data_IF_368613587331
#
_entry.id   IF_368613587331
#
_cell.length_a   1.000
_cell.length_b   1.000
_cell.length_c   1.000
_cell.angle_alpha   90.00
_cell.angle_beta   90.00
_cell.angle_gamma   90.00
#
_symmetry.space_group_name_H-M   'P 1'
#
loop_
_entity.id
_entity.type
_entity.pdbx_description
1 polymer ?
#
# COMPACT_ATOMS: atom_id res chain seq x y z
N UNK A 1 3.00 -10.80 -2.39
CA UNK A 1 1.96 -10.04 -2.40
C UNK A 1 1.07 -10.51 -3.62
N UNK A 2 0.19 -11.32 -3.02
CA UNK A 2 -0.96 -11.75 -4.27
C UNK A 2 -2.06 -10.00 -4.68
N UNK A 3 -2.32 -10.22 -5.77
CA UNK A 3 -3.44 -9.59 -5.90
C UNK A 3 -4.10 -8.65 -4.94
N UNK A 4 -4.64 -7.12 -4.73
CA UNK A 4 -5.33 -6.79 -3.92
C UNK A 4 -6.19 -6.54 -4.40
N UNK A 5 -7.43 -7.56 -4.38
CA UNK A 5 -8.91 -7.39 -5.00
C UNK A 5 -9.18 -6.44 -4.75
N UNK A 6 -9.72 -5.15 -5.87
CA UNK A 6 -10.63 -4.07 -5.99
C UNK A 6 -12.09 -4.38 -6.07
N UNK A 7 -12.66 -3.38 -5.91
CA UNK A 7 -14.28 -3.80 -5.72
C UNK A 7 -14.51 -2.11 -6.43
N UNK A 8 -15.21 -2.18 -7.45
CA UNK A 8 -16.04 -0.75 -7.88
C UNK A 8 -17.52 0.00 -6.99
N UNK A 9 -17.54 0.84 -6.85
CA UNK A 9 -18.70 1.84 -6.44
C UNK A 9 -20.06 1.16 -7.00
N UNK A 10 -19.46 1.44 -8.64
CA UNK A 10 -20.94 0.99 -9.37
C UNK A 10 -21.49 -0.29 -9.70
N UNK A 11 -20.75 -1.36 -9.77
CA UNK A 11 -20.90 -2.94 -9.39
C UNK A 11 -21.44 -3.32 -8.08
N UNK A 12 -22.84 -3.81 -7.52
CA UNK A 12 -23.55 -4.30 -7.19
C UNK A 12 -23.15 -5.84 -7.06
N UNK A 13 -22.72 -6.41 -8.38
CA UNK A 13 -22.07 -7.70 -8.70
C UNK A 13 -20.90 -7.40 -8.72
N UNK A 14 -20.04 -8.84 -8.04
CA UNK A 14 -19.09 -9.06 -8.48
C UNK A 14 -17.83 -9.41 -8.97
N UNK A 15 -17.13 -8.10 -9.42
CA UNK A 15 -16.11 -8.16 -10.07
C UNK A 15 -15.35 -7.74 -9.53
N UNK A 16 -14.08 -8.77 -9.16
CA UNK A 16 -13.37 -8.62 -8.47
C UNK A 16 -12.08 -8.12 -9.40
N UNK A 17 -11.83 -6.96 -9.37
CA UNK A 17 -10.91 -6.86 -10.53
C UNK A 17 -9.30 -6.26 -10.07
N UNK A 18 -8.35 -6.58 -10.58
CA UNK A 18 -7.45 -6.49 -10.44
C UNK A 18 -6.42 -5.21 -10.44
N UNK A 19 -5.53 -3.81 -9.88
CA UNK A 19 -5.32 -3.25 -10.74
C UNK A 19 -4.79 -2.84 -12.20
N UNK A 20 -4.57 -4.07 -12.30
CA UNK A 20 -3.66 -4.01 -13.57
C UNK A 20 -4.78 -3.93 -14.75
N UNK A 21 -6.04 -4.26 -14.42
CA UNK A 21 -6.82 -4.80 -15.49
C UNK A 21 -7.79 -3.12 -15.21
N UNK A 22 -7.72 -2.56 -14.24
CA UNK A 22 -7.94 -1.29 -14.37
C UNK A 22 -7.12 -0.24 -15.17
N UNK A 23 -5.95 -0.40 -15.08
CA UNK A 23 -5.24 0.15 -15.51
C UNK A 23 -4.96 -0.03 -17.00
N UNK A 24 -5.44 -1.45 -17.72
CA UNK A 24 -5.28 -1.94 -19.05
C UNK A 24 -6.65 -1.37 -19.63
N UNK A 25 -7.54 -1.60 -18.66
CA UNK A 25 -9.36 -1.04 -19.39
C UNK A 25 -9.18 0.98 -19.81
N UNK A 26 -8.27 1.20 -19.02
CA UNK A 26 -8.42 2.69 -19.12
C UNK A 26 -7.98 3.40 -20.50
N UNK A 27 -7.11 2.34 -21.29
CA UNK A 27 -6.70 2.76 -22.96
C UNK A 27 -7.83 3.10 -23.76
N UNK A 28 -9.00 2.19 -23.44
CA UNK A 28 -9.69 2.20 -24.48
C UNK A 28 -11.22 3.65 -24.14
N UNK A 29 -10.82 3.93 -22.94
CA UNK A 29 -11.94 4.97 -22.69
C UNK A 29 -11.19 5.74 -21.74
N UNK A 30 -11.56 7.19 -22.05
CA UNK A 30 -10.92 8.32 -21.74
C UNK A 30 -10.27 8.22 -20.37
N UNK A 31 -8.98 8.84 -20.62
CA UNK A 31 -7.58 8.68 -19.90
C UNK A 31 -8.05 8.39 -17.86
N UNK A 32 -7.33 7.54 -17.21
CA UNK A 32 -8.48 7.20 -15.96
C UNK A 32 -7.69 8.45 -14.68
N UNK A 33 -8.64 8.23 -14.18
CA UNK A 33 -8.73 8.98 -12.81
C UNK A 33 -9.26 8.40 -11.76
N UNK A 34 -8.73 7.27 -10.94
CA UNK A 34 -8.88 6.13 -10.02
C UNK A 34 -9.06 6.98 -8.67
N UNK A 35 -10.05 7.09 -7.82
CA UNK A 35 -9.74 7.05 -6.28
C UNK A 35 -9.84 5.39 -5.83
N UNK A 36 -8.88 4.98 -4.80
CA UNK A 36 -8.86 4.01 -3.85
C UNK A 36 -8.69 4.42 -2.76
N UNK A 37 -10.25 3.80 -2.07
CA UNK A 37 -10.58 4.21 -0.82
C UNK A 37 -9.97 2.93 -0.17
N UNK A 38 -9.52 3.00 1.26
CA UNK A 38 -9.67 1.98 2.58
C UNK A 38 -9.44 2.71 3.68
N UNK A 39 -9.91 1.62 4.52
CA UNK A 39 -9.48 2.15 5.91
C UNK A 39 -7.95 1.68 5.66
N UNK A 40 -7.68 2.24 7.45
CA UNK A 40 -6.00 1.87 7.63
C UNK A 40 -5.59 0.58 7.63
N UNK A 41 -4.31 0.47 7.12
CA UNK A 41 -4.07 -0.73 7.39
C UNK A 41 -3.83 -1.89 6.40
N UNK A 42 -4.97 -1.93 5.35
CA UNK A 42 -5.02 -2.47 3.98
C UNK A 42 -4.98 -2.09 2.50
N UNK A 43 -3.50 -1.49 2.87
CA UNK A 43 -2.30 -1.62 1.86
C UNK A 43 -2.41 -0.94 0.94
N UNK A 44 -2.93 0.58 0.83
CA UNK A 44 -3.02 2.12 -0.05
C UNK A 44 -1.71 2.09 -0.67
N UNK A 45 -1.03 2.56 0.25
CA UNK A 45 0.18 2.57 0.19
C UNK A 45 1.38 1.69 -0.82
N UNK A 46 1.07 0.82 0.00
CA UNK A 46 1.83 -0.51 -0.33
C UNK A 46 1.36 -0.72 -2.05
N UNK A 47 0.30 -0.58 -2.15
CA UNK A 47 -0.50 -0.79 -3.80
C UNK A 47 0.41 -0.31 -4.48
N UNK A 48 0.36 0.93 -4.48
CA UNK A 48 0.99 2.47 -4.80
C UNK A 48 2.57 1.92 -5.31
N UNK A 49 3.09 1.60 -4.54
CA UNK A 49 4.51 1.42 -4.52
C UNK A 49 4.80 0.12 -5.25
N UNK A 50 3.99 -0.92 -5.01
CA UNK A 50 3.92 -1.99 -6.07
C UNK A 50 3.94 -1.82 -7.14
N UNK A 51 2.95 -0.99 -7.50
CA UNK A 51 3.30 0.24 -9.06
C UNK A 51 4.20 0.19 -9.33
N UNK A 52 4.60 1.27 -8.76
CA UNK A 52 5.87 2.59 -8.84
C UNK A 52 6.81 1.12 -9.48
N UNK A 53 7.09 -0.21 -8.33
CA UNK A 53 8.31 -0.71 -8.32
C UNK A 53 8.00 -1.75 -10.12
N UNK A 54 6.80 -2.37 -10.40
CA UNK A 54 6.58 -2.94 -11.48
C UNK A 54 6.86 -2.27 -12.77
N UNK A 55 6.28 -0.72 -12.83
CA UNK A 55 6.52 0.28 -13.80
C UNK A 55 8.12 0.32 -13.81
N UNK A 56 8.66 0.97 -13.02
CA UNK A 56 10.47 1.37 -12.68
C UNK A 56 11.20 0.25 -13.63
N UNK A 57 10.77 -1.32 -13.41
CA UNK A 57 11.29 -2.41 -13.83
C UNK A 57 11.04 -2.66 -15.59
N UNK A 58 9.94 -1.91 -15.98
CA UNK A 58 9.52 -1.89 -17.26
C UNK A 58 8.69 -3.26 -17.55
N UNK A 59 8.22 -3.42 -16.27
CA UNK A 59 7.21 -5.15 -16.40
C UNK A 59 5.70 -5.13 -16.06
N UNK A 60 5.08 -4.09 -16.73
CA UNK A 60 3.52 -3.49 -16.56
C UNK A 60 2.83 -5.09 -16.82
N UNK A 61 1.73 -5.50 -15.84
CA UNK A 61 1.20 -6.87 -15.80
C UNK A 61 0.05 -6.94 -16.45
N UNK A 62 -0.78 -7.83 -17.29
CA UNK A 62 -1.70 -8.00 -17.78
C UNK A 62 -1.79 -6.97 -19.13
N UNK A 63 -1.02 -6.90 -19.81
CA UNK A 63 -1.12 -5.64 -20.86
C UNK A 63 -0.98 -4.81 -20.28
N UNK A 64 -0.97 -3.99 -19.32
CA UNK A 64 -1.63 -2.36 -18.74
C UNK A 64 -0.33 -1.76 -20.05
N UNK A 65 -0.20 -0.78 -20.10
CA UNK A 65 0.32 0.34 -21.02
C UNK A 65 1.67 0.99 -20.23
N UNK A 66 2.80 1.00 -20.71
CA UNK A 66 4.07 1.21 -20.57
C UNK A 66 3.77 2.75 -20.16
N UNK A 67 3.52 2.89 -19.26
CA UNK A 67 4.02 4.47 -18.36
C UNK A 67 5.00 4.64 -17.19
N UNK A 68 5.71 5.93 -16.87
CA UNK A 68 6.16 6.39 -15.90
C UNK A 68 5.51 6.64 -14.90
N UNK A 69 6.24 5.84 -13.71
CA UNK A 69 5.52 5.76 -12.68
C UNK A 69 6.38 7.28 -11.84
N UNK A 70 4.98 7.97 -11.10
CA UNK A 70 5.04 9.07 -10.37
C UNK A 70 4.48 8.93 -9.23
N UNK A 71 5.19 8.79 -7.71
CA UNK A 71 4.78 8.68 -6.54
C UNK A 71 4.96 9.64 -5.98
N UNK A 72 3.63 10.31 -5.63
CA UNK A 72 4.29 11.75 -4.52
C UNK A 72 2.61 11.28 -3.34
N UNK A 73 3.36 11.51 -2.06
CA UNK A 73 3.35 11.19 -0.56
C UNK A 73 2.42 12.79 -0.53
N UNK A 74 0.87 13.05 -0.31
CA UNK A 74 0.31 13.93 -0.13
C UNK A 74 0.83 14.72 0.84
N UNK A 75 1.04 13.94 2.16
CA UNK A 75 1.94 14.13 3.64
C UNK A 75 3.12 15.35 3.63
N UNK A 76 4.02 15.03 2.27
CA UNK A 76 5.30 15.58 2.21
C UNK A 76 4.97 16.84 1.43
N UNK A 77 4.27 17.38 0.56
CA UNK A 77 3.95 17.68 -0.53
C UNK A 77 2.80 19.14 -0.35
N UNK A 78 2.67 18.36 0.76
CA UNK A 78 1.15 19.37 0.85
C UNK A 78 1.38 20.98 1.37
N UNK A 79 2.22 21.16 2.20
CA UNK A 79 2.70 22.29 2.45
C UNK A 79 3.43 23.04 1.06
N UNK A 80 3.87 23.03 0.40
CA UNK A 80 4.68 23.14 -0.83
C UNK A 80 3.54 23.74 -1.60
N UNK A 81 2.46 22.57 -2.13
CA UNK A 81 1.18 22.78 -2.99
C UNK A 81 0.17 23.96 -2.12
N UNK A 82 0.57 23.92 -1.01
CA UNK A 82 -0.36 25.13 -0.53
C UNK A 82 0.39 26.56 -0.20
N UNK A 83 1.46 26.41 -0.29
CA UNK A 83 2.40 27.83 -0.22
C UNK A 83 3.08 28.53 -1.41
N UNK A 84 3.33 27.68 -2.41
CA UNK A 84 4.01 28.17 -3.32
C UNK A 84 2.81 28.62 -4.60
N UNK A 85 2.81 30.03 -4.47
CA UNK A 85 2.22 30.68 -5.66
C UNK A 85 2.34 29.71 -6.95
N UNK A 86 1.50 29.23 -8.27
CA UNK A 86 1.96 29.18 -9.53
C UNK A 86 1.54 27.93 -9.56
N UNK A 87 2.67 26.75 -8.09
CA UNK A 87 2.94 25.37 -8.71
C UNK A 87 1.96 25.00 -9.44
N UNK A 88 3.06 23.79 -10.68
CA UNK A 88 2.07 22.83 -11.23
C UNK A 88 2.72 21.58 -11.24
N UNK A 89 1.95 21.00 -11.93
CA UNK A 89 2.71 19.21 -11.94
C UNK A 89 3.88 19.16 -12.31
N UNK A 90 4.40 19.45 -13.73
CA UNK A 90 5.53 19.09 -14.12
C UNK A 90 6.70 19.70 -12.88
N UNK A 91 6.30 21.06 -12.28
CA UNK A 91 7.27 21.60 -11.18
C UNK A 91 7.39 20.99 -10.01
N UNK A 92 5.98 20.39 -9.86
CA UNK A 92 6.24 19.44 -8.27
C UNK A 92 7.02 18.37 -8.85
N UNK A 93 6.81 17.39 -9.74
CA UNK A 93 7.17 16.60 -10.53
C UNK A 93 9.07 16.63 -10.25
N UNK A 94 9.39 17.52 -11.14
CA UNK A 94 10.90 17.56 -11.03
C UNK A 94 11.61 18.01 -9.68
N UNK A 95 11.08 18.64 -8.81
CA UNK A 95 10.86 19.13 -7.36
C UNK A 95 11.36 17.48 -6.21
N UNK A 96 10.53 16.73 -6.80
CA UNK A 96 10.26 15.04 -6.04
C UNK A 96 11.63 14.31 -6.67
N UNK A 97 11.86 14.35 -7.70
CA UNK A 97 12.96 13.43 -8.44
C UNK A 97 14.08 14.20 -7.68
N UNK A 98 14.56 15.43 -7.52
CA UNK A 98 15.55 15.99 -6.97
C UNK A 98 15.61 16.31 -5.63
N UNK A 99 14.57 16.25 -4.81
CA UNK A 99 15.09 16.37 -3.43
C UNK A 99 14.84 14.50 -2.71
N UNK A 100 13.35 13.63 -3.06
CA UNK A 100 13.48 12.16 -2.67
C UNK A 100 14.09 11.17 -3.49
N UNK A 101 14.87 11.33 -4.89
CA UNK A 101 15.22 10.43 -5.48
C UNK A 101 16.75 10.86 -5.37
N UNK A 102 17.44 12.08 -6.16
CA UNK A 102 18.77 12.64 -5.98
C UNK A 102 18.86 13.90 -6.80
N UNK A 103 19.81 14.60 -5.87
CA UNK A 103 19.91 16.15 -6.12
C UNK A 103 21.08 16.23 -6.83
N UNK A 104 21.64 15.20 -7.57
CA UNK A 104 22.67 15.33 -9.29
C UNK A 104 21.79 14.68 -9.75
N UNK A 105 20.88 14.46 -9.65
CA UNK A 105 20.46 14.45 -11.26
C UNK A 105 20.05 15.33 -12.14
N UNK A 106 20.47 15.58 -13.41
CA UNK A 106 20.76 16.25 -14.19
C UNK A 106 19.50 15.92 -15.52
N UNK A 107 18.16 16.69 -15.09
CA UNK A 107 17.11 16.69 -15.62
C UNK A 107 16.91 17.12 -16.60
N UNK A 108 16.94 16.76 -18.48
CA UNK A 108 16.57 17.74 -18.98
C UNK A 108 15.63 18.83 -18.86
N UNK A 109 15.51 19.94 -19.93
CA UNK A 109 14.65 21.22 -19.69
C UNK A 109 13.32 20.51 -19.88
N UNK A 110 11.96 20.91 -19.19
CA UNK A 110 10.78 20.78 -18.96
C UNK A 110 10.45 19.01 -19.42
N UNK A 111 11.48 18.15 -18.76
CA UNK A 111 11.52 17.03 -19.01
C UNK A 111 10.10 16.31 -18.16
N UNK A 112 9.61 17.07 -16.94
CA UNK A 112 8.39 16.28 -17.05
C UNK A 112 7.06 16.28 -17.89
N UNK A 113 7.05 18.00 -18.03
CA UNK A 113 5.71 18.68 -18.89
C UNK A 113 5.69 18.00 -20.04
N UNK A 114 7.50 17.68 -20.96
CA UNK A 114 7.24 16.71 -21.83
C UNK A 114 6.52 15.63 -21.99
N UNK A 115 6.68 14.82 -21.16
CA UNK A 115 6.11 13.17 -20.81
C UNK A 115 5.24 13.23 -20.26
N UNK A 116 4.15 14.22 -19.48
CA UNK A 116 3.04 14.67 -19.48
C UNK A 116 2.15 15.15 -20.45
N UNK A 117 2.85 15.60 -21.56
CA UNK A 117 1.59 16.09 -22.87
C UNK A 117 1.89 15.07 -23.93
N UNK A 118 3.11 13.89 -23.37
CA UNK A 118 3.29 12.73 -24.61
C UNK A 118 2.27 11.59 -23.75
N UNK A 119 1.23 12.01 -22.96
CA UNK A 119 0.45 11.03 -21.88
C UNK A 119 1.31 9.67 -21.69
N UNK A 120 2.63 9.97 -21.29
CA UNK A 120 3.42 8.71 -20.90
C UNK A 120 3.28 8.47 -19.31
N UNK A 121 2.44 9.40 -18.70
CA UNK A 121 2.49 9.28 -16.84
C UNK A 121 1.76 8.78 -15.94
N UNK A 122 1.92 7.51 -14.96
CA UNK A 122 1.35 7.77 -14.06
C UNK A 122 1.38 8.57 -12.88
N UNK A 123 0.72 9.21 -12.51
CA UNK A 123 0.70 9.91 -11.14
C UNK A 123 0.10 9.54 -10.16
N UNK A 124 0.66 8.85 -9.17
CA UNK A 124 0.53 8.74 -7.61
C UNK A 124 -0.05 9.84 -6.54
N UNK A 125 -0.82 9.93 -6.07
CA UNK A 125 -0.89 10.34 -5.34
C UNK A 125 -1.72 9.75 -3.68
N UNK A 126 -0.34 9.78 -2.67
CA UNK A 126 -0.93 8.94 -1.79
C UNK A 126 -1.28 9.72 -0.57
N UNK A 127 -2.48 9.56 -0.17
CA UNK A 127 -2.79 9.66 1.74
C UNK A 127 -3.49 11.22 1.58
N UNK A 128 -4.52 11.19 0.96
CA UNK A 128 -5.29 12.48 0.93
C UNK A 128 -6.05 12.50 2.44
N UNK A 129 -6.14 11.27 2.91
CA UNK A 129 -6.60 11.50 4.61
C UNK A 129 -5.07 12.46 5.51
N UNK A 130 -4.40 12.35 5.15
CA UNK A 130 -3.00 12.87 5.77
C UNK A 130 -2.77 14.06 5.25
N UNK A 131 -3.91 14.96 4.94
CA UNK A 131 -3.52 15.72 4.64
C UNK A 131 -4.12 17.32 5.88
N UNK A 132 -3.50 18.01 6.26
CA UNK A 132 -4.20 18.46 7.09
C UNK A 132 -5.35 19.46 6.65
N UNK A 133 -6.48 19.87 7.95
CA UNK A 133 -7.71 20.25 7.56
C UNK A 133 -7.40 21.70 6.71
N UNK A 134 -6.68 22.78 6.95
CA UNK A 134 -6.26 24.14 6.35
C UNK A 134 -5.75 23.68 5.38
N UNK A 135 -5.05 22.73 4.69
CA UNK A 135 -4.60 22.70 3.81
C UNK A 135 -5.41 21.74 2.28
N UNK A 136 -6.89 21.21 3.04
CA UNK A 136 -7.49 20.26 2.34
C UNK A 136 -7.65 21.01 0.65
N UNK A 137 -8.34 22.08 1.29
CA UNK A 137 -9.30 22.54 0.30
C UNK A 137 -7.88 22.83 -0.85
N UNK A 138 -7.09 23.86 -0.50
CA UNK A 138 -6.06 24.30 -1.87
C UNK A 138 -5.34 23.13 -2.25
N UNK A 139 -5.43 22.26 -1.60
CA UNK A 139 -4.84 20.85 -1.82
C UNK A 139 -5.86 20.20 -3.03
N UNK A 140 -7.21 19.96 -2.38
CA UNK A 140 -7.94 19.47 -3.43
C UNK A 140 -7.86 20.38 -4.91
N UNK A 141 -8.17 21.22 -4.90
CA UNK A 141 -8.00 22.17 -5.70
C UNK A 141 -6.86 22.28 -7.00
N UNK A 142 -5.71 22.08 -5.96
CA UNK A 142 -4.65 21.60 -6.85
C UNK A 142 -4.60 20.77 -7.72
N UNK A 143 -5.57 19.23 -6.97
CA UNK A 143 -5.13 18.47 -7.54
C UNK A 143 -6.14 18.34 -8.87
N UNK A 144 -7.62 18.44 -8.92
CA UNK A 144 -8.54 18.83 -9.85
C UNK A 144 -7.92 19.44 -10.70
N UNK A 145 -7.30 20.96 -10.78
CA UNK A 145 -6.36 21.58 -11.44
C UNK A 145 -5.56 20.50 -12.52
N UNK A 146 -4.53 19.75 -11.89
CA UNK A 146 -3.62 18.88 -12.81
C UNK A 146 -4.32 17.82 -13.42
N UNK A 147 -5.43 17.71 -12.94
CA UNK A 147 -6.71 16.54 -13.51
C UNK A 147 -7.04 17.07 -14.98
N UNK A 148 -7.40 18.39 -14.42
CA UNK A 148 -7.67 19.38 -15.74
C UNK A 148 -6.70 19.85 -16.76
N UNK A 149 -5.96 19.73 -16.25
CA UNK A 149 -4.27 20.24 -17.50
C UNK A 149 -3.89 19.33 -18.23
N UNK A 150 -4.01 17.87 -17.34
CA UNK A 150 -3.01 16.91 -17.97
C UNK A 150 -4.49 15.57 -18.07
N UNK A 151 -5.75 15.58 -18.66
CA UNK A 151 -6.80 15.00 -18.65
C UNK A 151 -6.80 13.93 -18.99
N UNK A 152 -5.21 13.70 -20.34
CA UNK A 152 -4.72 12.54 -20.57
C UNK A 152 -3.92 11.57 -20.16
N UNK A 153 -2.87 12.09 -19.14
CA UNK A 153 -2.58 10.89 -17.97
C UNK A 153 -2.99 10.28 -17.28
N UNK A 154 -2.92 9.01 -16.54
CA UNK A 154 -3.09 8.27 -15.77
C UNK A 154 -3.20 8.85 -14.44
N UNK A 155 -4.16 9.19 -13.24
CA UNK A 155 -4.06 9.14 -12.08
C UNK A 155 -4.80 7.98 -11.18
N UNK A 156 -3.81 8.11 -10.08
CA UNK A 156 -4.68 7.39 -8.99
C UNK A 156 -4.74 8.53 -7.25
N UNK A 157 -5.58 9.04 -6.81
CA UNK A 157 -5.57 9.11 -5.62
C UNK A 157 -5.99 8.29 -4.73
N UNK A 158 -4.92 8.46 -3.54
CA UNK A 158 -5.63 7.10 -2.05
C UNK A 158 -5.96 8.02 -1.35
N UNK A 159 -6.85 7.55 -0.54
CA UNK A 159 -7.42 8.28 0.72
C UNK A 159 -8.10 7.08 1.65
N UNK A 160 -8.03 7.22 3.19
CA UNK A 160 -10.00 6.59 3.51
C UNK A 160 -10.70 7.45 3.17
N UNK A 161 -12.16 6.46 3.73
CA UNK A 161 -13.10 7.08 3.05
C UNK A 161 -13.50 8.17 4.13
N UNK A 162 -13.34 8.65 5.17
CA UNK A 162 -13.92 9.45 6.17
C UNK A 162 -12.68 10.56 5.37
N UNK A 163 -11.51 10.56 5.39
CA UNK A 163 -10.62 12.10 4.90
C UNK A 163 -10.83 12.59 3.47
N UNK A 164 -11.49 11.56 2.54
CA UNK A 164 -11.67 11.79 1.43
C UNK A 164 -12.97 12.89 1.85
N UNK A 165 -13.97 12.78 2.28
CA UNK A 165 -15.08 13.66 2.70
C UNK A 165 -14.23 15.47 2.37
N UNK A 166 -13.54 15.76 2.89
CA UNK A 166 -12.83 16.81 2.82
C UNK A 166 -12.68 17.30 0.75
N UNK A 167 -12.41 16.42 0.28
CA UNK A 167 -12.20 16.73 -1.32
C UNK A 167 -12.99 17.36 -2.24
N UNK A 168 -12.31 18.77 -1.91
CA UNK A 168 -14.01 20.20 -2.57
C UNK A 168 -13.66 19.86 -3.70
N UNK A 169 -12.86 19.81 -4.78
CA UNK A 169 -12.60 20.50 -6.19
C UNK A 169 -13.61 20.26 -7.01
N UNK A 170 -13.98 20.75 -8.11
CA UNK A 170 -15.40 20.49 -9.29
C UNK A 170 -15.01 19.58 -9.94
N UNK A 171 -13.57 19.02 -9.96
CA UNK A 171 -12.89 17.88 -11.00
C UNK A 171 -12.84 16.69 -9.86
N UNK A 172 -13.31 16.02 -10.28
CA UNK A 172 -13.76 14.54 -9.32
C UNK A 172 -13.08 13.11 -10.16
N UNK A 173 -12.49 12.25 -9.31
CA UNK A 173 -12.41 11.32 -9.96
C UNK A 173 -13.17 10.87 -11.05
N UNK A 174 -13.11 9.77 -11.84
CA UNK A 174 -13.80 8.86 -12.56
C UNK A 174 -14.28 7.75 -11.82
N UNK A 175 -13.54 7.07 -11.34
CA UNK A 175 -14.00 5.60 -11.32
C UNK A 175 -13.48 6.03 -9.61
N UNK A 176 -14.06 5.30 -8.60
CA UNK A 176 -13.95 5.08 -7.48
C UNK A 176 -13.82 3.71 -7.04
N UNK A 177 -12.96 3.09 -6.37
CA UNK A 177 -12.93 1.33 -6.05
C UNK A 177 -12.86 1.73 -4.57
N UNK A 178 -12.60 0.54 -4.11
CA UNK A 178 -12.33 -0.12 -2.73
C UNK A 178 -11.13 -1.48 -2.26
N UNK A 179 -10.34 -1.31 -1.63
CA UNK A 179 -9.35 -2.24 -1.10
C UNK A 179 -10.25 -3.36 -0.75
N UNK A 180 -10.29 -4.47 -0.86
CA UNK A 180 -11.02 -5.55 -0.14
C UNK A 180 -10.52 -5.93 0.86
N UNK A 181 -10.96 -6.72 1.62
CA UNK A 181 -10.15 -7.25 2.71
C UNK A 181 -9.09 -8.76 2.29
N UNK A 182 -7.91 -9.29 2.91
CA UNK A 182 -7.77 -10.54 2.96
C UNK A 182 -8.68 -11.28 2.65
N UNK A 183 -8.49 -11.93 1.43
CA UNK A 183 -9.46 -13.53 1.81
C UNK A 183 -8.39 -14.42 2.26
N UNK A 184 -8.82 -15.49 2.66
CA UNK A 184 -8.50 -16.79 2.87
C UNK A 184 -7.31 -17.30 2.24
N UNK A 185 -7.57 -17.14 1.54
CA UNK A 185 -5.83 -17.72 0.22
C UNK A 185 -4.67 -16.28 0.07
N UNK A 186 -5.36 -15.36 0.32
CA UNK A 186 -4.38 -14.04 0.67
C UNK A 186 -3.69 -13.96 1.88
N UNK A 187 -4.11 -14.47 3.25
CA UNK A 187 -3.51 -14.35 4.23
C UNK A 187 -2.68 -16.31 4.03
N UNK A 188 -3.44 -16.71 3.87
CA UNK A 188 -2.19 -18.04 3.37
C UNK A 188 -1.22 -18.14 3.06
N UNK A 189 -1.50 -16.87 1.15
CA UNK A 189 -0.34 -16.65 0.41
C UNK A 189 0.79 -15.69 1.20
N UNK A 190 0.35 -14.80 2.22
CA UNK A 190 1.22 -13.85 2.85
C UNK A 190 1.99 -14.97 3.96
N UNK A 191 1.54 -15.62 4.77
CA UNK A 191 2.42 -16.11 5.57
C UNK A 191 3.38 -16.83 5.04
N UNK A 192 2.88 -18.06 4.27
CA UNK A 192 4.09 -18.37 3.35
C UNK A 192 4.88 -17.78 2.92
N UNK A 193 4.77 -16.65 2.14
CA UNK A 193 5.98 -15.91 1.58
C UNK A 193 6.16 -15.20 2.47
N UNK A 194 5.70 -14.76 3.38
CA UNK A 194 6.71 -14.26 4.83
C UNK A 194 7.80 -15.17 4.96
N UNK A 195 7.50 -16.09 5.72
CA UNK A 195 8.25 -17.22 6.60
C UNK A 195 9.12 -17.69 5.21
N UNK A 196 9.15 -18.11 4.48
CA UNK A 196 9.82 -18.53 3.39
C UNK A 196 10.84 -17.45 3.17
N UNK A 197 10.66 -16.04 2.54
CA UNK A 197 11.86 -14.89 3.07
C UNK A 197 12.32 -14.34 4.07
N UNK A 198 11.96 -14.80 5.38
CA UNK A 198 12.51 -14.58 6.26
C UNK A 198 13.66 -15.35 6.86
N UNK A 199 13.20 -16.82 6.52
CA UNK A 199 14.05 -17.99 6.77
C UNK A 199 15.11 -17.71 5.32
N UNK A 200 14.97 -17.66 4.25
CA UNK A 200 16.01 -17.34 3.34
C UNK A 200 17.26 -16.30 3.49
N UNK A 201 16.75 -15.45 4.22
CA UNK A 201 17.51 -13.94 4.68
C UNK A 201 18.34 -14.15 6.32
N UNK A 202 18.05 -15.62 6.75
CA UNK A 202 18.61 -15.86 7.90
C UNK A 202 20.46 -16.17 8.17
N UNK A 203 20.96 -15.22 8.54
CA UNK A 203 22.44 -15.66 8.43
C UNK A 203 23.09 -17.19 9.38
N UNK A 204 22.32 -18.09 9.17
CA UNK A 204 22.23 -19.71 9.94
C UNK A 204 22.63 -19.97 8.94
N UNK A 205 23.99 -20.56 8.62
CA UNK A 205 24.24 -21.91 7.77
C UNK A 205 23.62 -22.98 7.97
N UNK A 206 22.57 -23.53 6.73
CA UNK A 206 21.92 -24.26 6.73
C UNK A 206 21.89 -24.59 5.27
N UNK A 207 21.02 -25.59 4.68
CA UNK A 207 20.62 -26.32 3.35
C UNK A 207 20.03 -25.60 3.04
N UNK A 208 19.53 -24.93 1.97
CA UNK A 208 18.27 -24.41 1.16
C UNK A 208 16.88 -25.49 1.34
N UNK A 209 16.98 -26.77 1.91
CA UNK A 209 15.54 -27.65 1.97
C UNK A 209 15.23 -27.44 3.28
N UNK A 210 16.58 -27.18 4.68
CA UNK A 210 16.19 -27.24 5.98
C UNK A 210 15.78 -25.73 6.04
N UNK A 211 16.28 -24.66 5.23
CA UNK A 211 15.66 -23.57 5.29
C UNK A 211 13.73 -23.60 5.14
N UNK A 212 14.02 -24.21 3.90
CA UNK A 212 12.42 -24.08 3.64
C UNK A 212 11.58 -25.05 4.29
N UNK A 213 11.98 -25.95 4.85
CA UNK A 213 11.39 -27.10 5.27
C UNK A 213 11.27 -25.84 7.14
N UNK A 214 11.78 -25.90 7.93
CA UNK A 214 11.81 -24.05 8.53
C UNK A 214 10.46 -23.51 8.34
N UNK A 215 10.50 -22.86 7.09
CA UNK A 215 9.60 -21.78 6.72
C UNK A 215 7.96 -22.10 6.34
N UNK A 216 8.20 -23.38 6.18
CA UNK A 216 6.80 -24.03 5.65
C UNK A 216 6.35 -24.93 7.33
N UNK A 217 6.94 -24.98 8.32
CA UNK A 217 6.75 -25.61 9.49
C UNK A 217 6.00 -24.43 10.31
N UNK A 218 6.81 -23.50 10.15
CA UNK A 218 6.69 -22.03 10.82
C UNK A 218 4.96 -21.84 10.60
N UNK A 219 5.24 -21.13 9.07
CA UNK A 219 4.06 -20.69 8.45
C UNK A 219 2.46 -21.69 8.58
N UNK A 220 2.73 -23.18 8.50
CA UNK A 220 2.11 -24.06 8.78
C UNK A 220 1.09 -24.14 9.96
N UNK A 221 2.47 -23.82 11.31
CA UNK A 221 1.54 -23.76 12.60
C UNK A 221 1.41 -22.45 13.08
N UNK A 222 1.33 -21.67 12.16
CA UNK A 222 0.43 -20.04 12.19
C UNK A 222 -1.05 -20.28 11.72
N UNK A 223 -1.17 -20.77 10.40
CA UNK A 223 -2.09 -20.84 9.62
C UNK A 223 -3.04 -21.62 10.43
N UNK A 224 -2.79 -22.79 11.33
CA UNK A 224 -3.59 -23.69 12.00
C UNK A 224 -4.06 -22.75 13.64
N UNK A 225 -2.86 -22.06 13.56
CA UNK A 225 -3.61 -21.43 14.73
C UNK A 225 -4.44 -19.97 14.13
N UNK A 226 -4.48 -19.45 13.17
CA UNK A 226 -5.20 -18.08 12.99
C UNK A 226 -6.74 -18.67 12.42
N UNK A 227 -6.59 -20.18 11.93
CA UNK A 227 -8.05 -20.64 11.04
C UNK A 227 -8.60 -21.77 12.10
N UNK A 228 -8.23 -21.81 13.83
CA UNK A 228 -8.96 -22.27 14.34
C UNK A 228 -10.21 -21.96 15.05
N UNK A 229 -10.98 -22.84 15.15
CA UNK A 229 -12.13 -22.12 16.02
C UNK A 229 -12.26 -22.10 17.18
N UNK A 230 -13.09 -20.76 17.59
CA UNK A 230 -13.08 -20.98 18.98
C UNK A 230 -14.13 -22.17 19.95
N UNK A 231 -14.13 -21.50 21.45
CA UNK A 231 -15.65 -22.68 21.70
C UNK A 231 -16.54 -22.74 21.14
N UNK A 232 -17.16 -21.73 20.75
CA UNK A 232 -18.37 -21.26 20.12
C UNK A 232 -18.41 -22.28 18.27
N UNK A 233 -17.76 -22.50 17.88
CA UNK A 233 -17.45 -23.06 16.44
C UNK A 233 -17.33 -22.42 15.68
N UNK A 234 -17.03 -20.31 16.28
CA UNK A 234 -16.80 -19.85 14.78
C UNK A 234 -14.97 -19.54 14.91
N UNK A 235 -15.47 -18.67 14.04
CA UNK A 235 -13.69 -18.32 13.12
C UNK A 235 -13.52 -17.31 14.40
N UNK A 236 -12.06 -17.47 14.46
CA UNK A 236 -10.88 -17.17 15.45
C UNK A 236 -10.92 -15.58 15.43
N UNK A 237 -11.09 -14.38 16.47
CA UNK A 237 -10.96 -13.79 16.65
C UNK A 237 -9.49 -12.85 15.85
N UNK A 238 -8.41 -14.03 15.94
CA UNK A 238 -6.60 -13.73 15.48
C UNK A 238 -7.25 -13.74 13.91
N UNK A 239 -8.20 -14.83 12.96
CA UNK A 239 -8.65 -14.52 11.49
C UNK A 239 -9.10 -13.20 11.11
N UNK A 240 -10.24 -12.55 12.18
CA UNK A 240 -10.97 -11.76 11.49
C UNK A 240 -9.73 -10.68 11.81
N UNK A 241 -9.12 -10.40 13.05
CA UNK A 241 -7.80 -9.27 12.38
C UNK A 241 -6.70 -9.35 11.80
N UNK A 242 -6.44 -10.69 11.16
CA UNK A 242 -5.73 -11.30 9.71
C UNK A 242 -6.16 -10.72 8.55
N UNK A 243 -7.69 -10.31 8.67
CA UNK A 243 -7.94 -9.95 7.45
C UNK A 243 -7.79 -8.45 6.92
N UNK A 244 -6.91 -7.80 7.65
CA UNK A 244 -6.37 -6.37 8.09
C UNK A 244 -4.45 -6.97 7.83
N UNK A 245 -4.40 -6.62 6.39
CA UNK A 245 -2.73 -6.86 6.07
C UNK A 245 -1.72 -6.46 7.30
N UNK A 246 -2.20 -5.11 7.61
CA UNK A 246 -1.25 -4.66 8.97
C UNK A 246 -1.58 -5.48 10.01
N UNK A 247 -2.33 -5.92 10.37
CA UNK A 247 -2.47 -6.79 11.42
C UNK A 247 -1.94 -8.31 11.38
N UNK A 248 -2.36 -8.94 10.12
CA UNK A 248 -2.01 -10.21 9.91
C UNK A 248 0.23 -9.44 9.98
N UNK A 249 0.47 -8.42 9.25
CA UNK A 249 1.59 -8.74 9.48
C UNK A 249 2.27 -8.43 10.74
N UNK A 250 1.37 -8.10 11.86
CA UNK A 250 2.04 -7.46 13.21
C UNK A 250 1.99 -9.24 13.91
N UNK A 251 0.70 -9.99 13.18
CA UNK A 251 0.84 -11.45 14.02
C UNK A 251 1.45 -12.45 13.90
N UNK A 252 2.46 -12.30 12.51
CA UNK A 252 2.94 -12.94 12.13
C UNK A 252 4.35 -12.72 12.66
N UNK A 253 4.40 -11.76 13.10
CA UNK A 253 6.37 -10.77 13.46
C UNK A 253 6.31 -11.61 15.01
N UNK A 254 5.22 -11.75 15.77
CA UNK A 254 4.43 -12.06 17.14
C UNK A 254 5.33 -13.58 17.23
N UNK A 255 4.54 -14.00 16.20
CA UNK A 255 4.05 -15.35 16.08
C UNK A 255 5.84 -16.24 15.73
N UNK A 256 6.59 -15.50 14.99
CA UNK A 256 7.93 -15.68 14.53
C UNK A 256 8.79 -15.81 16.31
N UNK A 257 8.93 -14.38 16.87
CA UNK A 257 9.38 -14.28 18.29
C UNK A 257 9.33 -15.40 19.13
N UNK A 258 7.90 -16.06 19.71
CA UNK A 258 7.16 -16.84 20.03
C UNK A 258 7.37 -18.12 19.54
N UNK A 259 7.56 -18.45 18.17
CA UNK A 259 7.83 -19.66 17.79
C UNK A 259 8.52 -21.18 18.55
N UNK A 260 8.62 -22.21 18.66
CA UNK A 260 9.23 -22.93 19.50
C UNK A 260 9.68 -22.95 20.97
N UNK A 261 8.65 -21.86 21.63
CA UNK A 261 8.60 -21.33 23.21
C UNK A 261 7.41 -22.19 23.49
N UNK A 262 6.29 -23.05 22.89
CA UNK A 262 5.65 -23.41 23.52
C UNK A 262 4.23 -22.00 23.73
N UNK A 263 4.42 -21.31 23.68
CA UNK A 263 3.39 -20.18 23.58
C UNK A 263 2.71 -20.03 22.72
N UNK A 264 1.41 -20.39 22.57
CA UNK A 264 -0.05 -19.67 21.15
C UNK A 264 -0.35 -18.29 21.54
N UNK A 265 -0.28 -18.06 20.61
CA UNK A 265 -1.09 -16.61 19.98
C UNK A 265 -2.45 -16.33 21.45
N UNK A 266 -2.23 -14.88 21.87
CA UNK A 266 -3.67 -14.77 22.32
C UNK A 266 -4.68 -14.83 21.49
N UNK A 267 -5.64 -15.20 21.88
CA UNK A 267 -7.09 -15.74 21.26
C UNK A 267 -8.22 -14.01 21.79
N UNK A 268 -7.56 -13.18 22.89
CA UNK A 268 -8.16 -11.81 22.65
C UNK A 268 -7.64 -11.13 22.07
N UNK A 269 -8.21 -10.12 21.51
CA UNK A 269 -7.67 -8.73 20.82
C UNK A 269 -6.95 -8.18 21.52
N UNK A 270 -7.26 -7.71 23.05
CA UNK A 270 -6.28 -6.83 23.65
C UNK A 270 -5.25 -7.48 24.40
N UNK A 271 -4.72 -8.66 24.36
CA UNK A 271 -3.77 -8.99 24.99
C UNK A 271 -2.81 -9.60 23.75
N UNK A 272 -3.51 -9.40 22.51
CA UNK A 272 -2.86 -10.07 21.48
C UNK A 272 -1.73 -8.50 21.34
N UNK A 273 -2.74 -7.27 21.25
CA UNK A 273 -2.42 -5.94 20.63
C UNK A 273 -0.88 -5.69 21.84
N UNK A 274 -1.10 -5.81 23.20
CA UNK A 274 -0.45 -6.03 24.30
C UNK A 274 0.89 -6.48 23.67
N UNK A 275 0.56 -7.99 23.66
CA UNK A 275 1.86 -8.40 22.89
C UNK A 275 2.40 -8.16 22.41
N UNK A 276 2.06 -7.31 20.89
CA UNK A 276 2.87 -6.80 19.62
C UNK A 276 3.41 -5.40 20.11
N UNK A 277 2.50 -4.78 21.09
CA UNK A 277 3.34 -3.53 21.92
C UNK A 277 4.30 -3.37 22.57
N UNK A 278 4.36 -4.59 23.42
CA UNK A 278 5.82 -5.47 23.95
C UNK A 278 6.79 -5.48 23.25
N UNK A 279 6.95 -6.37 21.81
CA UNK A 279 7.93 -6.93 21.29
C UNK A 279 8.36 -5.98 20.50
N UNK A 280 7.74 -4.95 20.13
CA UNK A 280 7.65 -4.03 19.08
C UNK A 280 9.01 -2.84 19.65
N UNK A 281 7.90 -2.06 20.83
CA UNK A 281 8.56 -1.10 21.65
C UNK A 281 9.68 -1.90 22.80
N UNK A 282 9.67 -3.14 23.54
CA UNK A 282 10.52 -3.27 24.29
C UNK A 282 10.99 -3.81 24.22
N UNK A 283 10.86 -5.44 23.49
CA UNK A 283 11.96 -6.32 23.31
C UNK A 283 12.95 -6.37 21.81
N UNK A 284 12.16 -5.67 21.03
CA UNK A 284 13.11 -5.35 19.98
C UNK A 284 13.87 -4.17 20.13
N UNK A 285 13.84 -2.99 20.37
CA UNK A 285 14.97 -1.75 20.91
C UNK A 285 15.98 -2.03 21.92
N UNK A 286 15.42 -2.98 22.72
CA UNK A 286 16.32 -3.63 23.81
C UNK A 286 17.58 -4.59 22.82
N UNK A 287 16.81 -5.57 22.14
CA UNK A 287 17.93 -6.58 21.16
C UNK A 287 18.87 -6.14 20.09
N UNK A 288 18.24 -4.68 19.80
CA UNK A 288 19.38 -3.49 19.18
C UNK A 288 20.34 -2.79 20.39
N UNK A 289 20.38 -2.86 21.27
CA UNK A 289 21.39 -1.97 22.18
C UNK A 289 20.39 -0.67 22.54
N UNK A 290 19.06 -0.37 21.73
CA UNK A 290 18.04 1.00 21.97
C UNK A 290 17.70 1.01 23.55
N UNK A 291 18.52 1.79 24.63
CA UNK A 291 18.08 2.68 25.75
C UNK A 291 16.22 2.64 25.60
N UNK A 292 15.39 2.61 25.99
CA UNK A 292 14.19 2.76 25.98
C UNK A 292 13.99 3.65 27.40
N UNK A 293 13.99 5.11 27.02
CA UNK A 293 13.47 5.98 27.90
C UNK A 293 12.26 5.79 28.95
#
# INVERSE_FOLDING_TARGET
MSQLELRSEEESKGTQDDIWDLLRRAKKRTNLRLLILAPGGRGKTTLLRHLAYNYALKQPKQNAPFLIPVFLRLRRWQEVITTTEGLDLPTLIERHLKQDISQELDLPQNWAKSHLTRQRMLVMFDGFDEVKPEYAEKVSQWIGKQWQDFRQNYFILTSRPKGYQAFSSEHKPRQKVFINEFTDKNIQDFVYKWYFWQEQETRVSRSLKAKQEAADNKAKDLINQLFALDDSGESSTLLALARNPLNLNMIVQLHRANFGSGQKLPQQRVDLFRRIFDLQLITRPQARGIDMI
#
